data_IF_095167069438
#
_entry.id   IF_095167069438
#
_cell.length_a   1.000
_cell.length_b   1.000
_cell.length_c   1.000
_cell.angle_alpha   90.00
_cell.angle_beta   90.00
_cell.angle_gamma   90.00
#
_symmetry.space_group_name_H-M   'P 1'
#
loop_
_entity.id
_entity.type
_entity.pdbx_description
1 polymer ?
#
# COMPACT_ATOMS: atom_id res chain seq x y z
N UNK A 1 4.85 -9.42 -21.33
CA UNK A 1 5.42 -8.99 -20.06
C UNK A 1 5.04 -9.99 -18.98
N UNK A 2 5.80 -10.11 -17.59
CA UNK A 2 5.72 -11.00 -16.82
C UNK A 2 4.68 -11.00 -16.23
N UNK A 3 4.31 -12.36 -15.07
CA UNK A 3 3.05 -12.12 -14.54
C UNK A 3 3.10 -10.90 -13.30
N UNK A 4 4.83 -10.65 -12.99
CA UNK A 4 5.33 -9.95 -11.86
C UNK A 4 4.86 -8.46 -12.38
N UNK A 5 5.64 -8.35 -13.44
CA UNK A 5 5.07 -7.19 -14.25
C UNK A 5 3.80 -6.47 -14.24
N UNK A 6 2.57 -7.37 -14.42
CA UNK A 6 1.08 -7.07 -14.58
C UNK A 6 0.91 -6.98 -13.41
N UNK A 7 1.24 -7.47 -12.28
CA UNK A 7 0.20 -7.75 -11.46
C UNK A 7 1.17 -6.11 -10.47
N UNK A 8 2.44 -5.47 -10.80
CA UNK A 8 2.84 -4.17 -10.88
C UNK A 8 1.87 -3.27 -10.87
N UNK A 9 1.65 -3.44 -12.47
CA UNK A 9 0.44 -2.02 -12.71
C UNK A 9 -0.99 -2.00 -11.76
N UNK A 10 -1.33 -3.18 -11.50
CA UNK A 10 -2.28 -3.61 -10.39
C UNK A 10 -1.85 -2.47 -9.13
N UNK A 11 -0.88 -2.83 -8.71
CA UNK A 11 -0.47 -2.10 -7.38
C UNK A 11 -0.55 -0.75 -7.65
N UNK A 12 0.20 -0.18 -8.92
CA UNK A 12 0.31 1.16 -8.68
C UNK A 12 -1.18 1.80 -8.93
N UNK A 13 -1.80 1.47 -9.84
CA UNK A 13 -3.24 1.51 -9.62
C UNK A 13 -4.05 1.61 -8.46
N UNK A 14 -3.93 0.54 -7.88
CA UNK A 14 -4.45 0.71 -6.31
C UNK A 14 -4.12 1.79 -5.20
N UNK A 15 -2.77 1.87 -5.63
CA UNK A 15 -2.05 2.67 -4.50
C UNK A 15 -2.51 4.82 -5.24
N UNK A 16 -3.07 4.64 -6.38
CA UNK A 16 -2.94 5.96 -6.96
C UNK A 16 -4.75 6.36 -6.46
N UNK A 17 -5.31 5.02 -7.00
CA UNK A 17 -6.58 5.60 -6.23
C UNK A 17 -6.79 5.77 -4.85
N UNK A 18 -6.08 4.61 -3.95
CA UNK A 18 -6.00 5.31 -2.11
C UNK A 18 -5.37 6.91 -2.17
N UNK A 19 -4.54 6.82 -2.93
CA UNK A 19 -3.93 8.34 -3.00
C UNK A 19 -5.38 9.50 -3.45
N UNK A 20 -5.96 9.33 -4.11
CA UNK A 20 -6.81 10.96 -4.22
C UNK A 20 -8.25 10.58 -3.32
N UNK A 21 -8.19 9.04 -2.94
CA UNK A 21 -9.40 9.56 -1.73
C UNK A 21 -8.45 9.87 -0.28
N UNK A 22 -7.33 10.03 0.00
CA UNK A 22 -6.80 10.62 1.16
C UNK A 22 -6.86 11.93 1.19
N UNK A 23 -6.49 12.06 -0.29
CA UNK A 23 -6.14 14.02 -0.83
C UNK A 23 -7.35 14.39 -1.01
N UNK A 24 -8.13 13.68 -1.05
CA UNK A 24 -9.53 14.64 -1.16
C UNK A 24 -10.16 14.52 -0.09
N UNK A 25 -9.98 14.39 0.91
CA UNK A 25 -10.45 14.35 2.28
C UNK A 25 -10.19 15.49 3.26
N UNK A 26 -10.82 16.67 3.30
CA UNK A 26 -10.16 18.05 4.05
C UNK A 26 -10.23 17.87 5.37
N UNK A 27 -11.60 16.62 5.97
CA UNK A 27 -12.04 16.49 7.08
C UNK A 27 -12.23 15.16 7.58
N UNK A 28 -11.97 14.48 8.91
CA UNK A 28 -11.86 13.24 9.15
C UNK A 28 -12.54 12.74 10.51
N UNK A 29 -12.99 11.84 11.32
CA UNK A 29 -13.14 11.46 12.49
C UNK A 29 -12.04 10.32 12.91
N UNK A 30 -11.50 10.46 13.92
CA UNK A 30 -10.53 9.49 14.77
C UNK A 30 -10.89 8.73 15.86
N UNK A 31 -10.77 7.36 15.60
CA UNK A 31 -11.24 7.00 16.86
C UNK A 31 -9.67 6.37 17.24
N UNK A 32 -9.93 5.58 18.21
CA UNK A 32 -9.02 4.61 18.97
C UNK A 32 -9.33 3.24 18.96
N UNK A 33 -8.59 2.21 18.54
CA UNK A 33 -8.16 0.58 18.24
C UNK A 33 -8.05 0.29 19.92
N UNK A 34 -6.92 1.01 20.84
CA UNK A 34 -6.21 0.47 21.87
C UNK A 34 -5.67 1.76 22.33
N UNK A 35 -5.01 1.93 23.71
CA UNK A 35 -4.31 3.08 24.47
C UNK A 35 -3.29 3.98 23.46
N UNK A 36 -2.79 3.46 22.30
CA UNK A 36 -1.96 4.13 21.85
C UNK A 36 -2.30 3.88 19.76
N UNK A 37 -3.32 2.60 19.54
CA UNK A 37 -3.46 2.59 18.31
C UNK A 37 -5.00 3.83 18.00
N UNK A 38 -4.73 4.41 16.34
CA UNK A 38 -5.55 5.20 16.11
C UNK A 38 -5.97 4.89 14.95
N UNK A 39 -7.35 4.94 14.73
CA UNK A 39 -8.22 4.72 12.93
C UNK A 39 -8.72 5.81 12.71
N UNK A 40 -8.66 6.11 11.50
CA UNK A 40 -9.66 7.25 11.30
C UNK A 40 -10.40 6.59 10.12
N UNK A 41 -11.99 7.51 8.91
CA UNK A 41 -12.31 6.83 8.18
C UNK A 41 -11.80 7.18 7.48
N UNK A 42 -10.70 7.85 6.89
CA UNK A 42 -10.29 7.78 6.13
C UNK A 42 -9.81 6.19 5.49
N UNK A 43 -9.27 5.93 6.97
CA UNK A 43 -8.14 4.61 7.08
C UNK A 43 -9.09 2.94 5.88
N UNK A 44 -10.35 2.92 7.10
CA UNK A 44 -11.43 2.22 6.43
C UNK A 44 -12.03 2.18 5.18
N UNK A 45 -12.01 4.24 4.82
CA UNK A 45 -12.83 4.11 3.13
C UNK A 45 -11.95 3.93 2.02
N UNK A 46 -10.26 3.83 2.41
CA UNK A 46 -9.06 3.29 1.61
C UNK A 46 -8.81 1.81 1.30
N UNK A 47 -9.38 1.27 2.82
CA UNK A 47 -9.34 -0.11 2.86
C UNK A 47 -10.27 -0.76 1.86
N UNK A 48 -11.89 -0.41 1.81
CA UNK A 48 -12.69 -0.83 1.39
C UNK A 48 -12.98 -0.32 -0.38
N UNK A 49 -12.29 0.63 -0.42
CA UNK A 49 -11.96 0.49 -2.24
C UNK A 49 -10.91 0.03 -2.52
N UNK A 50 -9.29 -0.17 -1.83
CA UNK A 50 -8.61 -1.00 -2.25
C UNK A 50 -9.09 -3.00 -2.41
N UNK A 51 -9.89 -3.25 -1.42
CA UNK A 51 -10.51 -3.99 -1.55
C UNK A 51 -11.41 -4.86 -2.29
N UNK A 52 -12.17 -3.84 -3.21
CA UNK A 52 -13.30 -3.65 -4.27
C UNK A 52 -12.32 -4.31 -5.38
N UNK A 53 -11.71 -2.93 -5.54
CA UNK A 53 -10.28 -2.97 -6.86
C UNK A 53 -9.94 -4.01 -6.76
N UNK A 54 -8.93 -4.11 -5.67
CA UNK A 54 -8.07 -5.72 -6.00
C UNK A 54 -8.94 -7.32 -6.45
N UNK A 55 -10.28 -7.32 -5.93
CA UNK A 55 -10.78 -8.46 -5.68
C UNK A 55 -11.30 -8.63 -7.32
N UNK A 56 -11.92 -7.05 -7.89
CA UNK A 56 -11.89 -6.94 -9.13
C UNK A 56 -11.29 -7.71 -10.33
N UNK A 57 -9.98 -7.05 -9.91
CA UNK A 57 -8.37 -7.03 -10.68
C UNK A 57 -7.83 -8.57 -10.53
N UNK A 58 -7.83 -9.13 -9.36
CA UNK A 58 -7.18 -10.17 -8.84
C UNK A 58 -8.12 -11.10 -8.35
N UNK A 59 -9.16 -11.75 -8.76
CA UNK A 59 -10.09 -12.19 -8.20
C UNK A 59 -9.70 -13.81 -7.35
N UNK A 60 -8.63 -14.36 -8.15
CA UNK A 60 -7.96 -15.41 -7.22
C UNK A 60 -6.95 -15.22 -6.48
N UNK A 61 -6.22 -13.81 -5.91
CA UNK A 61 -5.74 -13.70 -4.65
C UNK A 61 -6.65 -12.85 -3.55
N UNK A 62 -5.92 -13.47 -2.53
CA UNK A 62 -6.57 -13.12 -1.29
C UNK A 62 -5.86 -11.75 -0.58
N UNK A 63 -6.85 -11.12 0.07
CA UNK A 63 -6.51 -9.64 0.67
C UNK A 63 -6.49 -9.85 1.92
N UNK A 64 -5.26 -9.53 2.75
CA UNK A 64 -5.23 -9.42 4.14
C UNK A 64 -4.80 -7.89 4.46
N UNK A 65 -6.05 -6.97 4.92
CA UNK A 65 -5.71 -5.96 5.25
C UNK A 65 -5.83 -5.02 6.71
N UNK A 66 -5.43 -4.31 7.73
CA UNK A 66 -5.10 -3.98 8.62
C UNK A 66 -6.38 -3.66 9.25
N UNK A 67 -7.77 -3.22 8.94
CA UNK A 67 -9.24 -2.58 9.22
C UNK A 67 -9.70 -3.92 9.53
N UNK A 68 -9.54 -4.75 8.14
CA UNK A 68 -10.75 -5.50 7.89
C UNK A 68 -10.53 -7.22 8.51
N UNK A 69 -9.07 -7.30 8.04
CA UNK A 69 -8.58 -8.64 8.24
C UNK A 69 -8.31 -9.41 6.83
N UNK A 70 -8.33 -10.70 6.90
CA UNK A 70 -8.40 -11.46 5.89
C UNK A 70 -9.37 -11.97 5.11
N UNK A 71 -9.81 -11.77 3.50
CA UNK A 71 -10.78 -12.30 3.07
C UNK A 71 -10.32 -12.71 1.71
N UNK A 72 -11.02 -13.89 1.07
CA UNK A 72 -11.12 -14.53 -0.74
C UNK A 72 -10.18 -15.81 -0.14
N UNK A 73 -9.98 -16.47 -1.12
CA UNK A 73 -9.27 -17.48 -1.31
C UNK A 73 -7.87 -17.16 -1.89
N UNK A 74 -6.70 -17.80 -0.98
CA UNK A 74 -5.43 -17.11 -0.92
C UNK A 74 -4.55 -17.91 -1.93
N UNK A 75 -4.68 -19.44 -2.31
CA UNK A 75 -4.10 -20.18 -2.98
C UNK A 75 -2.03 -19.81 -1.94
N UNK A 76 -2.09 -19.70 -1.10
CA UNK A 76 -1.08 -19.47 -1.22
C UNK A 76 -0.12 -17.83 -1.53
N UNK A 77 -0.93 -17.36 -1.90
CA UNK A 77 -0.93 -15.52 -2.33
C UNK A 77 -1.75 -14.63 -1.72
N UNK A 78 -1.83 -13.60 -1.18
CA UNK A 78 -2.36 -12.49 -0.63
C UNK A 78 -2.01 -11.33 -1.11
N UNK A 79 -2.65 -10.21 -1.52
CA UNK A 79 -2.27 -8.86 -1.41
C UNK A 79 -2.21 -8.35 0.30
N UNK A 80 -0.81 -7.63 0.79
CA UNK A 80 -1.20 -7.13 2.22
C UNK A 80 -1.04 -5.87 1.84
N UNK A 81 -2.14 -5.16 2.65
CA UNK A 81 -2.41 -3.53 2.76
C UNK A 81 -2.11 -3.15 3.85
N UNK A 82 -1.70 -1.86 4.05
CA UNK A 82 -1.98 -1.17 5.32
C UNK A 82 -2.34 0.25 4.52
N UNK A 83 -4.06 0.83 4.60
CA UNK A 83 -4.00 1.78 4.26
C UNK A 83 -3.54 3.38 4.25
N UNK A 84 -3.45 3.49 5.85
CA UNK A 84 -2.71 4.57 5.93
C UNK A 84 -1.72 4.01 7.12
N UNK A 85 -0.37 4.18 7.21
CA UNK A 85 0.91 4.20 7.67
C UNK A 85 1.29 5.02 8.28
N UNK A 86 1.15 4.96 9.47
CA UNK A 86 1.51 6.40 10.19
C UNK A 86 0.14 7.29 10.57
N UNK A 87 -0.90 6.51 10.81
CA UNK A 87 -2.00 7.24 11.59
C UNK A 87 -1.81 8.20 12.15
N UNK A 88 -1.46 7.81 13.24
CA UNK A 88 -1.38 9.17 14.10
C UNK A 88 -0.73 10.38 13.62
N UNK A 89 0.61 10.43 12.60
CA UNK A 89 0.79 11.49 11.74
C UNK A 89 0.23 12.09 11.01
N UNK A 90 -0.96 10.95 10.21
CA UNK A 90 -1.71 11.45 9.43
C UNK A 90 -3.12 12.73 10.59
N UNK A 91 -3.48 11.66 11.42
CA UNK A 91 -4.30 12.61 12.50
C UNK A 91 -4.04 13.68 12.67
N UNK A 92 -2.63 14.14 12.96
CA UNK A 92 -2.44 15.31 13.33
C UNK A 92 -2.00 16.04 12.43
N UNK A 93 -2.25 15.76 10.99
CA UNK A 93 -1.58 16.55 9.91
C UNK A 93 -0.25 16.94 9.57
N UNK A 94 0.49 15.95 9.95
CA UNK A 94 1.81 15.79 9.41
C UNK A 94 1.98 15.14 8.35
N UNK A 95 2.89 15.27 7.46
CA UNK A 95 2.93 14.78 6.23
C UNK A 95 3.86 13.30 5.92
N UNK A 96 4.04 13.10 7.18
CA UNK A 96 4.76 11.83 6.96
C UNK A 96 4.05 10.54 7.00
N UNK A 97 2.98 10.46 6.51
CA UNK A 97 2.40 8.84 6.07
C UNK A 97 2.31 8.31 4.68
N UNK A 98 1.69 7.13 4.83
CA UNK A 98 2.29 6.36 3.31
C UNK A 98 0.56 5.60 3.12
N UNK A 99 0.76 5.03 2.14
CA UNK A 99 -0.04 3.71 1.43
C UNK A 99 0.74 2.78 1.51
N UNK A 100 0.56 1.73 2.01
CA UNK A 100 1.31 0.22 1.53
C UNK A 100 0.57 -0.79 1.21
N UNK A 101 0.85 -1.47 -0.26
CA UNK A 101 0.47 -2.36 -0.60
C UNK A 101 1.27 -3.49 -1.21
N UNK A 102 1.50 -4.56 -0.74
CA UNK A 102 2.94 -6.37 -1.18
C UNK A 102 1.68 -7.22 -1.38
N UNK A 103 2.02 -7.40 -2.93
CA UNK A 103 1.93 -9.00 -3.08
C UNK A 103 3.24 -9.89 -2.65
N UNK A 104 2.28 -10.92 -1.85
CA UNK A 104 3.05 -12.12 -0.38
C UNK A 104 2.67 -13.46 -1.31
N UNK A 105 3.40 -14.18 -1.52
CA UNK A 105 3.85 -15.64 -2.06
C UNK A 105 4.39 -16.17 -1.39
N UNK A 106 3.81 -17.47 -0.59
CA UNK A 106 4.18 -18.08 0.70
C UNK A 106 4.82 -16.74 1.46
N UNK A 107 6.42 -16.90 2.10
CA UNK A 107 6.85 -16.55 2.49
C UNK A 107 7.72 -15.08 2.09
N UNK A 108 7.44 -14.91 0.96
CA UNK A 108 8.10 -13.41 0.07
C UNK A 108 7.44 -12.97 -0.29
N UNK A 109 7.65 -11.39 -0.30
CA UNK A 109 6.90 -10.10 -1.22
C UNK A 109 7.61 -10.36 -2.32
N UNK A 110 6.56 -10.30 -3.21
CA UNK A 110 6.67 -10.44 -5.08
C UNK A 110 6.13 -9.38 -5.75
N UNK A 111 5.69 -8.18 -5.45
CA UNK A 111 5.25 -6.98 -5.88
C UNK A 111 5.42 -6.40 -4.61
N UNK A 112 5.38 -5.03 -4.90
CA UNK A 112 5.36 -3.63 -3.56
C UNK A 112 4.80 -2.61 -4.32
N UNK A 113 3.97 -1.70 -3.56
CA UNK A 113 3.86 -0.31 -4.05
C UNK A 113 3.40 0.54 -2.28
N UNK A 114 4.51 1.82 -2.57
CA UNK A 114 3.90 2.66 -1.47
C UNK A 114 3.73 3.85 -2.25
N UNK A 115 3.08 4.59 -1.61
CA UNK A 115 2.59 6.08 -2.16
C UNK A 115 2.66 7.11 -0.63
N UNK A 116 3.51 7.82 -1.27
CA UNK A 116 3.75 9.21 0.54
C UNK A 116 2.42 9.74 -0.49
N UNK A 117 1.80 10.03 0.22
CA UNK A 117 0.25 11.15 -0.82
C UNK A 117 0.79 12.69 -0.26
N UNK A 118 1.58 12.73 0.36
CA UNK A 118 1.26 14.43 0.92
C UNK A 118 2.84 14.31 -0.01
N UNK A 119 4.12 14.00 -0.01
CA UNK A 119 4.92 13.73 -0.59
C UNK A 119 5.35 13.67 -2.11
N UNK A 120 4.01 13.55 -2.56
CA UNK A 120 4.26 13.34 -3.98
C UNK A 120 4.96 12.02 -4.84
N UNK A 121 5.24 11.14 -3.94
CA UNK A 121 6.59 10.09 -4.24
C UNK A 121 5.61 8.44 -4.31
N UNK A 122 5.81 8.18 -4.84
CA UNK A 122 5.61 6.58 -5.63
C UNK A 122 6.52 5.35 -5.60
N UNK A 123 7.14 4.95 -4.77
CA UNK A 123 7.65 3.85 -4.73
C UNK A 123 6.94 2.26 -5.04
N UNK A 124 7.83 1.56 -6.08
CA UNK A 124 7.19 0.44 -6.49
C UNK A 124 8.43 -0.56 -7.24
N UNK A 125 8.31 -1.85 -6.65
CA UNK A 125 9.06 -3.15 -7.21
C UNK A 125 8.76 -4.05 -7.46
N UNK A 126 8.98 -5.14 -8.25
CA UNK A 126 8.92 -6.36 -8.59
C UNK A 126 9.66 -7.06 -8.63
N UNK A 127 9.73 -8.56 -8.19
CA UNK A 127 11.21 -9.76 -8.68
C UNK A 127 10.89 -9.44 -9.62
N UNK A 128 12.41 -9.32 -10.11
CA UNK A 128 12.88 -9.33 -11.59
C UNK A 128 13.09 -8.26 -12.15
N UNK A 129 12.08 -7.29 -11.72
CA UNK A 129 11.84 -5.80 -12.87
C UNK A 129 12.45 -4.56 -12.11
N UNK A 130 13.11 -5.43 -10.88
CA UNK A 130 14.12 -3.97 -10.59
C UNK A 130 12.96 -3.05 -9.14
N UNK A 131 13.23 -1.74 -8.91
CA UNK A 131 13.05 -0.96 -7.62
C UNK A 131 12.87 0.50 -8.54
N UNK A 132 11.59 1.22 -8.37
CA UNK A 132 11.36 2.66 -9.22
C UNK A 132 10.88 3.47 -7.84
N UNK A 133 10.91 4.81 -8.10
CA UNK A 133 10.47 5.95 -7.84
C UNK A 133 9.87 6.91 -8.74
N UNK A 134 8.48 6.85 -9.01
CA UNK A 134 7.81 7.93 -9.89
C UNK A 134 8.17 7.06 -11.12
N UNK A 135 8.19 5.86 -11.42
CA UNK A 135 8.68 5.51 -12.77
C UNK A 135 10.21 5.55 -13.02
N UNK A 136 10.72 6.18 -12.33
CA UNK A 136 12.47 6.46 -12.31
C UNK A 136 13.15 4.86 -11.65
N UNK A 137 14.39 4.44 -12.79
CA UNK A 137 14.44 3.03 -11.69
C UNK A 137 15.59 3.97 -10.87
N UNK A 138 15.41 2.84 -9.37
CA UNK A 138 16.79 2.82 -8.21
C UNK A 138 17.15 2.05 -8.14
N UNK A 139 18.26 2.32 -6.80
CA UNK A 139 18.54 1.07 -6.68
C UNK A 139 19.80 1.41 -5.45
N UNK A 140 20.05 0.71 -4.49
CA UNK A 140 21.01 0.40 -3.21
C UNK A 140 22.02 1.69 -3.43
N UNK A 141 22.46 2.11 -2.63
CA UNK A 141 23.85 2.54 -2.10
C UNK A 141 25.41 1.90 -2.62
N UNK A 142 26.06 2.14 -3.48
CA UNK A 142 27.04 1.42 -3.24
C UNK A 142 28.16 1.80 -1.78
N UNK A 143 27.94 2.44 -1.08
CA UNK A 143 28.77 2.59 -0.09
C UNK A 143 29.02 1.32 0.89
N UNK A 144 30.06 0.78 1.18
CA UNK A 144 30.27 -0.26 2.10
C UNK A 144 30.26 0.20 3.46
N UNK A 145 30.71 1.93 3.96
CA UNK A 145 31.09 1.82 5.19
C UNK A 145 29.77 3.09 5.40
N UNK A 146 29.69 3.56 6.69
CA UNK A 146 28.54 4.30 7.11
C UNK A 146 29.82 5.40 7.70
N UNK A 147 29.72 6.74 6.78
CA UNK A 147 29.99 8.21 7.01
C UNK A 147 29.96 8.84 8.25
#
# INVERSE_FOLDING_TARGET
MTEHAALLDVAREAVAKATEIVRSRPSFSVSAKGDRDLVTDVDTAVEDALREFLAAETPEIGILGEERGRSGETGGRWWALDPIDGTANFARGIPLCGISLALVDGEHSTVAAITLPYLGVTYTAARGEGAFANGERIGASVATEMS
#
